data_IF_825310101072
#
_entry.id   IF_825310101072
#
_cell.length_a   1.000
_cell.length_b   1.000
_cell.length_c   1.000
_cell.angle_alpha   90.00
_cell.angle_beta   90.00
_cell.angle_gamma   90.00
#
_symmetry.space_group_name_H-M   'P 1'
#
loop_
_entity.id
_entity.type
_entity.pdbx_description
1 polymer ?
#
# COMPACT_ATOMS: atom_id res chain seq x y z
N UNK A 1 -29.72 -17.24 20.75
CA UNK A 1 -29.74 -17.42 19.56
C UNK A 1 -28.64 -16.30 18.47
N UNK A 2 -29.43 -15.97 17.94
CA UNK A 2 -29.30 -15.17 16.99
C UNK A 2 -28.68 -13.66 17.79
N UNK A 3 -28.73 -13.59 18.99
CA UNK A 3 -28.08 -12.50 19.59
C UNK A 3 -26.66 -12.76 19.92
N UNK A 4 -26.25 -14.38 20.05
CA UNK A 4 -24.71 -14.96 20.46
C UNK A 4 -24.05 -14.78 18.83
N UNK A 5 -25.15 -15.01 17.96
CA UNK A 5 -23.80 -15.03 16.62
C UNK A 5 -23.74 -14.13 16.29
N UNK A 6 -24.60 -12.40 16.84
CA UNK A 6 -23.95 -11.51 16.39
C UNK A 6 -22.80 -10.36 17.38
N UNK A 7 -22.76 -11.48 18.40
CA UNK A 7 -21.74 -10.87 19.26
C UNK A 7 -20.12 -11.55 18.49
N UNK A 8 -20.73 -12.78 18.22
CA UNK A 8 -19.57 -13.67 17.90
C UNK A 8 -18.91 -13.16 16.29
N UNK A 9 -19.69 -12.72 15.85
CA UNK A 9 -19.52 -11.67 14.46
C UNK A 9 -18.85 -10.32 14.52
N UNK A 10 -19.23 -9.71 15.63
CA UNK A 10 -18.42 -8.89 16.76
C UNK A 10 -16.71 -8.75 16.79
N UNK A 11 -16.84 -9.60 17.41
CA UNK A 11 -15.66 -10.02 18.15
C UNK A 11 -14.62 -10.20 17.20
N UNK A 12 -15.13 -11.25 16.47
CA UNK A 12 -14.28 -11.66 15.06
C UNK A 12 -13.60 -10.64 13.81
N UNK A 13 -14.90 -9.66 13.99
CA UNK A 13 -14.83 -8.50 13.19
C UNK A 13 -13.72 -7.35 13.96
N UNK A 14 -13.19 -7.65 15.24
CA UNK A 14 -12.37 -6.52 16.04
C UNK A 14 -11.50 -7.32 15.59
N UNK A 15 -11.27 -8.71 16.43
CA UNK A 15 -9.89 -9.16 16.23
C UNK A 15 -9.54 -9.02 15.28
N UNK A 16 -10.02 -9.55 13.53
CA UNK A 16 -9.51 -9.03 12.33
C UNK A 16 -9.21 -7.67 12.26
N UNK A 17 -9.48 -6.47 12.66
CA UNK A 17 -9.50 -5.54 12.20
C UNK A 17 -7.99 -4.91 13.51
N UNK A 18 -7.90 -5.78 14.18
CA UNK A 18 -6.32 -4.94 15.06
C UNK A 18 -5.40 -6.07 14.38
N UNK A 19 -5.63 -6.93 13.87
CA UNK A 19 -4.54 -7.59 13.21
C UNK A 19 -4.29 -7.74 12.29
N UNK A 20 -5.12 -6.98 11.46
CA UNK A 20 -4.91 -6.30 9.66
C UNK A 20 -4.25 -5.32 9.90
N UNK A 21 -4.82 -3.96 11.14
CA UNK A 21 -4.10 -3.07 11.25
C UNK A 21 -2.57 -3.41 11.93
N UNK A 22 -2.37 -4.12 12.32
CA UNK A 22 -0.82 -4.46 12.39
C UNK A 22 -0.47 -4.47 11.25
N UNK A 23 -0.40 -5.74 10.33
CA UNK A 23 0.10 -5.91 9.12
C UNK A 23 0.19 -4.56 8.45
N UNK A 24 -0.94 -3.98 8.38
CA UNK A 24 -0.25 -2.49 7.69
C UNK A 24 0.72 -1.40 8.32
N UNK A 25 0.47 -1.56 9.54
CA UNK A 25 1.69 -0.78 10.69
C UNK A 25 2.99 -1.63 10.03
N UNK A 26 3.36 -2.55 9.77
CA UNK A 26 4.34 -3.37 9.87
C UNK A 26 5.16 -2.50 8.47
N UNK A 27 4.28 -3.01 7.66
CA UNK A 27 4.69 -2.35 5.96
C UNK A 27 4.93 -1.32 5.42
N UNK A 28 3.79 -0.63 6.28
CA UNK A 28 4.39 1.15 6.59
C UNK A 28 5.47 1.75 7.33
N UNK A 29 6.10 0.84 8.41
CA UNK A 29 7.28 1.30 9.36
C UNK A 29 8.44 0.79 8.35
N UNK A 30 8.17 -0.40 7.89
CA UNK A 30 9.23 -1.17 6.92
C UNK A 30 9.47 -0.04 5.50
N UNK A 31 8.69 0.54 4.79
CA UNK A 31 8.58 1.15 3.77
C UNK A 31 9.35 2.56 4.18
N UNK A 32 9.11 3.45 5.71
CA UNK A 32 10.17 4.44 6.62
C UNK A 32 11.29 3.84 6.91
N UNK A 33 11.79 2.44 7.07
CA UNK A 33 12.81 2.14 7.16
C UNK A 33 13.88 2.47 6.03
N UNK A 34 13.50 1.72 4.81
CA UNK A 34 13.97 1.78 3.31
C UNK A 34 14.06 2.70 3.14
N UNK A 35 13.04 4.39 3.22
CA UNK A 35 13.30 5.25 2.97
C UNK A 35 14.68 6.10 3.42
N UNK A 36 14.44 5.85 5.03
CA UNK A 36 15.49 6.42 5.62
C UNK A 36 17.05 5.79 5.07
N UNK A 37 17.12 4.58 4.88
CA UNK A 37 18.56 3.61 4.72
C UNK A 37 18.89 4.24 3.19
N UNK A 38 17.73 5.11 2.40
CA UNK A 38 17.90 5.59 1.41
C UNK A 38 18.37 7.03 1.20
N UNK A 39 17.97 7.84 2.04
CA UNK A 39 18.29 8.84 2.70
C UNK A 39 19.72 8.89 2.60
N UNK A 40 20.33 8.68 3.81
CA UNK A 40 21.70 8.02 4.12
C UNK A 40 22.38 7.65 3.22
N UNK A 41 22.16 6.82 2.27
CA UNK A 41 22.78 5.79 1.13
C UNK A 41 22.95 7.59 0.55
N UNK A 42 22.21 8.30 -0.19
CA UNK A 42 22.01 9.42 -1.34
C UNK A 42 23.16 10.47 -0.40
N UNK A 43 23.33 10.27 0.84
CA UNK A 43 24.09 11.67 1.19
C UNK A 43 25.54 11.15 1.64
N UNK A 44 25.56 9.71 1.67
CA UNK A 44 26.73 9.16 1.79
C UNK A 44 27.36 9.66 0.30
N UNK A 45 26.81 8.96 -0.83
CA UNK A 45 27.19 8.89 -2.11
C UNK A 45 27.50 10.80 -2.75
N UNK A 46 26.88 11.56 -2.43
CA UNK A 46 26.39 12.77 -2.37
C UNK A 46 27.92 13.40 -1.90
N UNK A 47 28.22 13.11 -0.54
CA UNK A 47 29.12 13.45 0.10
C UNK A 47 30.43 12.80 -0.61
N UNK A 48 30.73 11.79 -0.58
CA UNK A 48 32.03 10.80 -1.42
C UNK A 48 32.15 11.28 -2.55
N UNK A 49 31.17 12.02 -3.47
CA UNK A 49 31.41 12.49 -4.64
C UNK A 49 32.08 13.98 -4.47
N UNK A 50 31.46 14.37 -3.57
CA UNK A 50 32.33 16.06 -3.64
C UNK A 50 33.58 16.78 -2.75
N UNK A 51 33.75 15.27 -1.97
CA UNK A 51 34.98 15.61 -1.01
C UNK A 51 36.11 14.50 -1.10
N UNK A 52 35.38 13.50 -2.03
CA UNK A 52 36.61 12.46 -1.84
C UNK A 52 36.79 12.21 -3.35
N UNK A 53 36.03 12.86 -4.59
CA UNK A 53 36.13 12.41 -5.73
C UNK A 53 35.97 10.91 -6.02
N UNK A 54 35.34 9.85 -5.53
CA UNK A 54 35.22 8.74 -5.53
C UNK A 54 33.15 8.41 -4.83
N UNK A 55 32.52 8.35 -6.39
CA UNK A 55 30.89 8.29 -6.07
C UNK A 55 30.92 6.97 -5.62
N UNK A 56 29.60 6.28 -5.11
CA UNK A 56 29.40 5.16 -4.58
C UNK A 56 28.81 4.72 -5.96
N UNK A 57 29.48 3.17 -6.08
CA UNK A 57 29.00 2.77 -7.16
C UNK A 57 27.67 2.47 -6.89
N UNK A 58 26.86 1.88 -8.02
CA UNK A 58 25.62 1.24 -7.81
C UNK A 58 24.27 1.99 -7.03
N UNK A 59 24.71 3.39 -6.70
CA UNK A 59 23.75 3.91 -5.54
C UNK A 59 22.44 4.57 -6.68
N UNK A 60 22.80 5.02 -7.84
CA UNK A 60 21.41 5.27 -8.51
C UNK A 60 20.37 4.00 -8.68
N UNK A 61 21.04 2.55 -8.74
CA UNK A 61 20.54 1.01 -8.87
C UNK A 61 19.73 1.37 -7.96
N UNK A 62 19.98 1.54 -6.40
CA UNK A 62 19.43 1.05 -5.40
C UNK A 62 18.52 2.08 -4.70
N UNK A 63 18.48 3.65 -5.14
CA UNK A 63 17.75 4.46 -4.72
C UNK A 63 16.43 3.91 -5.89
N UNK A 64 17.01 4.02 -7.23
CA UNK A 64 15.47 3.29 -7.84
C UNK A 64 15.05 2.22 -7.73
N UNK A 65 15.33 1.40 -7.41
CA UNK A 65 14.77 0.36 -6.94
C UNK A 65 13.84 0.34 -5.39
N UNK A 66 14.81 1.29 -4.26
CA UNK A 66 14.55 1.07 -3.17
C UNK A 66 13.42 2.31 -2.93
N UNK A 67 13.17 3.24 -4.02
CA UNK A 67 11.86 4.02 -3.55
C UNK A 67 10.58 3.42 -4.89
N UNK A 68 10.62 2.28 -5.38
CA UNK A 68 9.72 1.96 -5.70
C UNK A 68 9.33 0.67 -4.70
N UNK A 69 10.28 -0.12 -3.63
CA UNK A 69 10.12 -0.50 -2.59
C UNK A 69 8.86 0.16 -1.66
N UNK A 70 9.56 1.50 -1.23
CA UNK A 70 8.74 2.48 -0.54
C UNK A 70 7.49 2.30 -0.99
N UNK A 71 7.16 3.01 -1.97
CA UNK A 71 5.98 3.16 -2.73
C UNK A 71 4.85 2.26 -2.35
N UNK A 72 5.13 1.00 -2.92
CA UNK A 72 4.61 0.06 -3.04
C UNK A 72 4.29 -0.77 -1.11
N UNK A 73 5.51 -0.70 -0.54
CA UNK A 73 5.03 -0.88 0.99
C UNK A 73 4.27 0.33 1.64
N UNK A 74 3.92 1.44 1.55
CA UNK A 74 3.46 2.17 1.82
C UNK A 74 1.64 2.40 1.63
N UNK A 75 1.69 1.73 0.31
CA UNK A 75 0.84 1.81 -0.25
C UNK A 75 -0.91 1.30 0.37
N UNK A 76 -0.22 0.01 1.70
CA UNK A 76 -1.63 -0.30 1.79
C UNK A 76 -2.41 -0.06 3.37
N UNK A 77 -1.21 1.17 4.08
CA UNK A 77 -1.71 1.71 5.46
C UNK A 77 -2.39 2.88 4.71
N UNK A 78 -1.70 3.82 4.03
CA UNK A 78 -2.50 4.80 2.98
C UNK A 78 -4.03 4.46 2.15
N UNK A 79 -4.01 3.14 1.97
CA UNK A 79 -5.76 2.97 1.99
C UNK A 79 -6.40 2.38 2.90
N UNK A 80 -5.53 1.84 3.87
CA UNK A 80 -6.31 1.57 4.89
C UNK A 80 -7.17 2.96 5.80
N UNK A 81 -6.33 3.96 5.95
CA UNK A 81 -6.69 5.32 6.77
C UNK A 81 -7.44 6.17 5.62
N UNK A 82 -7.72 5.62 4.74
CA UNK A 82 -8.56 6.37 3.47
C UNK A 82 -7.70 8.05 3.62
N UNK A 83 -6.37 7.87 3.70
CA UNK A 83 -5.38 9.05 3.49
C UNK A 83 -5.73 9.85 1.71
N UNK A 84 -6.47 9.14 1.09
CA UNK A 84 -6.67 9.51 -0.25
C UNK A 84 -7.66 10.88 0.05
N UNK A 85 -7.13 12.11 -0.26
CA UNK A 85 -7.10 13.56 -0.32
C UNK A 85 -8.74 13.60 -0.68
N UNK A 86 -9.35 13.02 -1.71
CA UNK A 86 -10.91 12.94 -2.56
C UNK A 86 -11.96 12.72 -1.24
N UNK A 87 -11.63 11.83 0.11
CA UNK A 87 -12.51 11.61 0.41
C UNK A 87 -12.77 12.80 1.40
N UNK A 88 -12.63 13.59 1.53
CA UNK A 88 -12.94 14.72 2.63
C UNK A 88 -13.90 15.81 1.91
N UNK A 89 -13.53 15.80 0.87
CA UNK A 89 -14.72 16.77 -0.76
C UNK A 89 -15.67 16.42 -0.51
N UNK A 90 -15.90 15.20 -0.27
CA UNK A 90 -17.51 14.18 -0.42
C UNK A 90 -17.88 14.29 0.57
N UNK A 91 -17.44 13.83 1.92
CA UNK A 91 -17.80 13.90 3.10
C UNK A 91 -18.47 15.10 3.56
N UNK A 92 -17.91 16.47 2.89
CA UNK A 92 -17.93 17.94 3.31
C UNK A 92 -19.58 18.36 2.33
N UNK A 93 -20.04 17.51 1.34
CA UNK A 93 -20.96 17.94 0.38
C UNK A 93 -22.29 16.99 1.34
N UNK A 94 -23.54 17.56 1.48
CA UNK A 94 -24.52 17.10 2.43
C UNK A 94 -25.75 16.60 1.09
N UNK A 95 -25.25 15.46 0.64
CA UNK A 95 -25.55 15.03 -0.75
C UNK A 95 -26.32 13.81 -0.27
N UNK A 96 -26.97 12.94 0.63
CA UNK A 96 -28.22 12.60 1.02
C UNK A 96 -27.53 10.92 -0.15
N UNK A 97 -28.87 10.45 -0.65
CA UNK A 97 -28.21 8.98 -1.01
C UNK A 97 -26.86 9.15 -2.72
N UNK A 98 -26.81 10.49 -2.96
CA UNK A 98 -25.70 10.48 -3.75
C UNK A 98 -24.17 10.27 -3.44
N UNK A 99 -24.25 10.75 -2.23
CA UNK A 99 -22.62 10.46 -1.49
C UNK A 99 -22.37 8.51 -1.24
N UNK A 100 -23.63 7.72 -1.32
CA UNK A 100 -23.05 6.58 -0.92
C UNK A 100 -23.08 5.96 -2.78
N UNK A 101 -23.61 6.47 -3.52
CA UNK A 101 -23.08 5.93 -4.93
C UNK A 101 -21.68 6.51 -5.30
N UNK A 102 -21.34 7.53 -4.86
CA UNK A 102 -20.23 8.01 -4.94
C UNK A 102 -19.23 6.84 -4.02
N UNK A 103 -19.15 6.80 -3.43
CA UNK A 103 -18.27 6.11 -2.18
C UNK A 103 -18.11 4.86 -2.84
N UNK A 104 -19.41 4.26 -3.25
CA UNK A 104 -19.47 2.87 -4.47
C UNK A 104 -18.65 2.78 -5.59
N UNK A 105 -18.76 3.77 -6.37
CA UNK A 105 -17.85 4.37 -7.56
C UNK A 105 -16.49 4.25 -7.13
N UNK A 106 -16.49 4.83 -6.21
CA UNK A 106 -14.52 5.44 -6.01
C UNK A 106 -14.13 3.30 -5.44
N UNK A 107 -14.88 3.22 -4.80
CA UNK A 107 -14.32 1.94 -4.17
C UNK A 107 -13.71 1.09 -5.66
N UNK A 108 -15.26 0.93 -6.05
CA UNK A 108 -14.97 -0.35 -7.52
C UNK A 108 -13.82 0.62 -8.86
N UNK A 109 -13.65 1.86 -8.48
CA UNK A 109 -12.41 2.43 -9.60
C UNK A 109 -11.40 1.97 -8.70
N UNK A 110 -11.01 2.35 -7.92
CA UNK A 110 -9.81 1.92 -7.12
C UNK A 110 -9.46 0.67 -6.77
N UNK A 111 -10.05 -0.46 -6.66
CA UNK A 111 -10.04 -1.74 -6.54
C UNK A 111 -9.37 -2.60 -8.04
N UNK A 112 -10.24 -2.13 -8.83
CA UNK A 112 -9.92 -2.38 -10.67
C UNK A 112 -8.29 -1.92 -10.61
N UNK A 113 -8.25 -0.54 -10.54
CA UNK A 113 -6.81 0.10 -10.95
C UNK A 113 -5.90 -1.02 -10.09
N UNK A 114 -6.22 -1.10 -8.46
CA UNK A 114 -5.00 -1.77 -8.09
C UNK A 114 -4.89 -3.03 -8.28
N UNK A 115 -5.82 -3.77 -8.05
CA UNK A 115 -5.70 -4.62 -8.82
C UNK A 115 -5.26 -5.68 -9.93
N UNK A 116 -5.38 -4.38 -11.43
CA UNK A 116 -4.76 -4.61 -12.40
C UNK A 116 -2.88 -3.99 -12.31
N UNK A 117 -3.05 -3.37 -11.44
CA UNK A 117 -1.54 -3.29 -10.72
C UNK A 117 -0.60 -4.37 -10.24
N UNK A 118 -1.70 -5.01 -9.40
CA UNK A 118 -0.83 -5.93 -8.92
C UNK A 118 -0.97 -7.44 -9.68
N UNK A 119 -1.84 -7.74 -10.31
CA UNK A 119 -2.11 -8.60 -11.57
C UNK A 119 -0.54 -8.02 -12.54
N UNK A 120 -0.15 -7.11 -12.78
CA UNK A 120 1.13 -6.31 -13.92
C UNK A 120 2.43 -6.87 -13.17
N UNK A 121 2.41 -6.61 -12.17
CA UNK A 121 3.68 -6.25 -11.16
C UNK A 121 4.20 -7.71 -10.78
N UNK A 122 3.00 -8.78 -10.48
CA UNK A 122 3.35 -9.86 -10.60
C UNK A 122 3.86 -11.17 -11.52
N UNK A 123 3.02 -10.58 -12.62
CA UNK A 123 3.59 -11.33 -13.89
C UNK A 123 5.19 -10.61 -14.38
N UNK A 124 5.50 -9.27 -13.78
CA UNK A 124 6.89 -8.85 -14.30
C UNK A 124 7.45 -9.67 -13.11
N UNK A 125 6.80 -9.68 -12.28
CA UNK A 125 8.48 -10.33 -11.31
C UNK A 125 8.48 -11.87 -11.99
N UNK A 126 7.87 -12.41 -12.42
CA UNK A 126 7.51 -13.90 -12.66
C UNK A 126 9.09 -13.83 -14.66
N UNK A 127 8.48 -12.56 -14.83
CA UNK A 127 9.17 -12.76 -16.40
C UNK A 127 10.52 -12.21 -15.82
N UNK A 128 11.26 -11.87 -15.07
CA UNK A 128 12.36 -11.58 -14.75
C UNK A 128 13.50 -12.60 -13.76
N UNK A 129 12.17 -13.24 -13.09
CA UNK A 129 12.24 -14.88 -12.35
C UNK A 129 13.01 -15.64 -13.49
N UNK A 130 12.65 -15.47 -14.80
CA UNK A 130 12.95 -16.35 -16.19
C UNK A 130 13.78 -16.41 -17.19
N UNK A 131 14.21 -14.77 -17.07
CA UNK A 131 14.91 -13.73 -18.21
C UNK A 131 16.17 -13.73 -16.99
N UNK A 132 16.57 -13.69 -15.97
CA UNK A 132 17.38 -13.92 -15.01
C UNK A 132 18.20 -12.37 -15.08
N UNK A 133 16.94 -11.16 -14.96
CA UNK A 133 17.79 -9.95 -15.65
C UNK A 133 18.20 -9.31 -13.90
N UNK A 134 19.59 -8.93 -14.44
CA UNK A 134 20.56 -7.98 -12.98
C UNK A 134 21.07 -6.81 -13.48
N UNK A 135 20.66 -6.13 -12.62
CA UNK A 135 21.44 -4.38 -12.70
C UNK A 135 22.78 -4.45 -13.68
N UNK A 136 22.98 -3.20 -13.93
CA UNK A 136 24.18 -2.31 -14.52
C UNK A 136 25.37 -3.17 -14.03
N UNK A 137 25.40 -2.17 -12.48
CA UNK A 137 25.94 -1.66 -11.82
C UNK A 137 27.13 -2.64 -10.68
N UNK A 138 25.43 -3.17 -9.89
CA UNK A 138 25.89 -3.75 -9.18
C UNK A 138 25.19 -5.72 -9.05
N UNK A 139 25.31 -5.75 -10.77
CA UNK A 139 24.77 -7.06 -10.76
C UNK A 139 23.45 -8.02 -10.48
N UNK A 140 22.63 -6.85 -9.29
CA UNK A 140 21.85 -7.87 -8.42
C UNK A 140 20.43 -8.08 -9.11
N UNK A 141 19.79 -9.34 -9.02
CA UNK A 141 18.42 -9.77 -9.87
C UNK A 141 17.66 -8.90 -9.35
N UNK A 142 16.73 -8.50 -9.97
CA UNK A 142 15.22 -7.53 -10.23
C UNK A 142 14.31 -8.24 -9.96
N UNK A 143 14.39 -10.01 -9.64
CA UNK A 143 13.11 -10.45 -9.40
C UNK A 143 12.63 -10.60 -7.90
N UNK A 144 13.51 -10.52 -7.09
CA UNK A 144 13.15 -10.95 -5.22
C UNK A 144 12.44 -9.09 -4.91
N UNK A 145 13.09 -7.91 -5.48
CA UNK A 145 12.72 -6.78 -5.27
C UNK A 145 11.08 -6.83 -5.87
N UNK A 146 10.91 -6.64 -7.43
CA UNK A 146 9.62 -6.67 -7.58
C UNK A 146 8.50 -7.93 -7.44
N UNK A 147 8.89 -9.21 -6.10
CA UNK A 147 8.37 -9.89 -5.81
C UNK A 147 8.09 -9.00 -4.33
N UNK A 148 8.57 -8.65 -3.80
CA UNK A 148 8.06 -7.90 -2.47
C UNK A 148 7.04 -6.49 -2.77
N UNK A 149 7.05 -5.83 -4.19
CA UNK A 149 6.26 -4.88 -4.68
C UNK A 149 4.96 -5.90 -5.18
N UNK A 150 4.95 -6.64 -5.28
CA UNK A 150 4.00 -7.54 -5.82
C UNK A 150 3.30 -7.67 -4.67
N UNK A 151 3.96 -8.33 -3.42
CA UNK A 151 3.10 -8.26 -2.23
C UNK A 151 2.78 -7.37 -1.50
N UNK A 152 3.14 -6.15 -1.63
CA UNK A 152 2.88 -5.07 -0.98
C UNK A 152 1.89 -4.27 -1.90
N UNK A 153 1.47 -4.66 -3.48
CA UNK A 153 0.62 -4.51 -3.86
C UNK A 153 -0.84 -5.30 -3.41
N UNK A 154 -0.67 -6.38 -3.58
CA UNK A 154 -1.99 -7.42 -3.03
C UNK A 154 -2.32 -7.13 -1.56
N UNK A 155 -1.39 -6.37 -0.48
CA UNK A 155 -2.14 -5.96 0.58
C UNK A 155 -2.74 -4.34 0.51
N UNK A 156 -1.82 -4.02 -0.96
CA UNK A 156 -2.92 -2.80 -0.84
C UNK A 156 -4.42 -3.09 -0.92
N UNK A 157 -4.96 -4.15 -2.57
CA UNK A 157 -5.99 -4.60 -2.64
C UNK A 157 -7.14 -5.11 -1.35
N UNK A 158 -6.13 -5.53 -0.32
CA UNK A 158 -6.81 -6.13 0.84
C UNK A 158 -7.02 -4.58 1.95
N UNK A 159 -6.29 -4.06 1.72
CA UNK A 159 -6.53 -2.78 2.37
C UNK A 159 -7.78 -1.88 2.03
N UNK A 160 -7.88 -1.95 0.36
CA UNK A 160 -9.04 -1.22 0.02
C UNK A 160 -10.50 -1.75 0.52
N UNK A 161 -10.40 -3.01 0.20
CA UNK A 161 -11.91 -4.08 0.80
C UNK A 161 -12.32 -4.27 2.19
N UNK A 162 -10.86 -3.48 3.33
CA UNK A 162 -11.13 -3.91 4.52
C UNK A 162 -11.96 -2.54 4.72
N UNK A 163 -11.01 -1.61 4.00
CA UNK A 163 -11.72 0.17 3.73
C UNK A 163 -13.20 0.43 3.76
N UNK A 164 -13.63 0.02 2.45
CA UNK A 164 -14.94 -0.69 1.81
C UNK A 164 -16.38 -0.79 3.15
N UNK A 165 -15.56 -1.61 3.53
CA UNK A 165 -16.31 -2.93 4.66
C UNK A 165 -16.33 -1.55 6.13
N UNK A 166 -15.76 -1.54 6.34
CA UNK A 166 -15.93 -0.28 7.00
C UNK A 166 -16.72 0.78 7.53
N UNK A 167 -16.44 1.39 5.76
CA UNK A 167 -17.38 2.52 5.45
C UNK A 167 -18.88 2.52 5.57
N UNK A 168 -19.20 1.71 4.90
CA UNK A 168 -20.59 0.50 4.87
C UNK A 168 -21.09 0.44 5.64
N UNK A 169 -20.35 0.22 6.98
CA UNK A 169 -20.88 -0.25 8.32
C UNK A 169 -21.15 1.09 9.18
N UNK A 170 -20.27 2.46 8.82
CA UNK A 170 -20.41 3.64 9.17
C UNK A 170 -22.01 3.96 8.72
N UNK A 171 -22.03 4.31 7.43
CA UNK A 171 -23.55 4.79 6.87
C UNK A 171 -24.42 4.01 7.24
N UNK A 172 -24.32 2.55 7.71
CA UNK A 172 -25.84 2.03 7.99
C UNK A 172 -26.16 2.15 9.64
N UNK A 173 -24.48 2.58 10.20
CA UNK A 173 -25.06 2.94 11.35
C UNK A 173 -25.82 4.42 11.76
N UNK A 174 -25.34 5.07 11.15
CA UNK A 174 -25.99 6.87 10.79
C UNK A 174 -27.20 6.72 10.21
N UNK A 175 -27.38 5.77 9.27
CA UNK A 175 -28.75 5.78 8.88
C UNK A 175 -30.34 5.18 9.65
N UNK A 176 -29.45 4.54 11.25
CA UNK A 176 -30.17 3.92 11.82
C UNK A 176 -30.72 5.00 13.27
N UNK A 177 -29.44 5.73 13.17
CA UNK A 177 -30.28 7.54 14.34
C UNK A 177 -30.81 8.38 14.20
N UNK A 178 -31.68 8.21 12.97
CA UNK A 178 -32.46 9.28 12.17
C UNK A 178 -33.96 8.26 11.99
#
# INVERSE_FOLDING_TARGET
MVYMLKFIKLEVAFCMKFKIDKIFNYSATASGLVLFFLAVLTFCDVFGRRFLNSPVTGTIELVEIGMALVAFLAMPRAFFLNANVSADFINNLNLGKIKTYLVVLKFVLMLSIMSLMAYATTLTSYKFMNNQRVTLDLELYFYPFYFICAIGMWLSVIAIIAWFINTIKEINSNSRKF
#
